data_IF_270287334664
#
_entry.id   IF_270287334664
#
_cell.length_a   1.000
_cell.length_b   1.000
_cell.length_c   1.000
_cell.angle_alpha   90.00
_cell.angle_beta   90.00
_cell.angle_gamma   90.00
#
_symmetry.space_group_name_H-M   'P 1'
#
loop_
_entity.id
_entity.type
_entity.pdbx_description
1 polymer ?
#
# COMPACT_ATOMS: atom_id res chain seq x y z
N UNK A 1 -8.79 -27.37 -28.89
CA UNK A 1 -8.54 -27.10 -27.74
C UNK A 1 -9.91 -27.05 -27.18
N UNK A 2 -9.56 -27.69 -26.24
CA UNK A 2 -10.59 -27.47 -24.85
C UNK A 2 -10.87 -26.85 -24.25
N UNK A 3 -11.46 -25.49 -24.17
CA UNK A 3 -11.71 -24.49 -23.34
C UNK A 3 -12.52 -25.13 -22.21
N UNK A 4 -11.31 -25.76 -21.20
CA UNK A 4 -11.45 -26.25 -19.71
C UNK A 4 -12.73 -24.95 -19.29
N UNK A 5 -13.87 -25.49 -19.03
CA UNK A 5 -14.93 -24.77 -18.90
C UNK A 5 -15.45 -24.92 -17.22
N UNK A 6 -14.87 -23.70 -16.50
CA UNK A 6 -14.72 -23.62 -15.35
C UNK A 6 -16.25 -23.76 -14.88
N UNK A 7 -16.32 -25.29 -13.88
CA UNK A 7 -17.71 -25.67 -13.32
C UNK A 7 -18.63 -24.45 -12.32
N UNK A 8 -19.56 -24.33 -12.72
CA UNK A 8 -20.49 -23.84 -12.08
C UNK A 8 -20.08 -23.25 -9.99
N UNK A 9 -20.05 -24.71 -9.43
CA UNK A 9 -19.63 -24.83 -8.14
C UNK A 9 -18.36 -24.44 -7.59
N UNK A 10 -17.28 -24.30 -9.06
CA UNK A 10 -15.95 -23.67 -8.76
C UNK A 10 -16.21 -22.07 -8.79
N UNK A 11 -17.05 -21.69 -9.60
CA UNK A 11 -17.26 -20.03 -9.57
C UNK A 11 -17.92 -19.69 -8.26
N UNK A 12 -18.59 -20.62 -8.06
CA UNK A 12 -19.40 -20.34 -6.49
C UNK A 12 -18.23 -20.14 -5.57
N UNK A 13 -17.56 -20.79 -5.28
CA UNK A 13 -16.41 -21.37 -4.20
C UNK A 13 -15.08 -20.27 -4.30
N UNK A 14 -15.43 -19.34 -5.41
CA UNK A 14 -14.45 -18.32 -5.58
C UNK A 14 -15.00 -17.05 -5.36
N UNK A 15 -16.27 -16.76 -5.56
CA UNK A 15 -16.65 -15.69 -4.82
C UNK A 15 -16.66 -15.52 -3.52
N UNK A 16 -17.83 -17.48 -3.23
CA UNK A 16 -17.37 -16.65 -1.47
C UNK A 16 -16.31 -16.72 -0.56
N UNK A 17 -15.09 -17.29 -1.46
CA UNK A 17 -14.10 -16.85 -0.73
C UNK A 17 -13.48 -15.77 -0.87
N UNK A 18 -14.09 -14.55 -1.87
CA UNK A 18 -13.68 -13.13 -1.79
C UNK A 18 -14.94 -12.47 -1.13
N UNK A 19 -16.23 -13.32 -1.00
CA UNK A 19 -17.78 -12.41 -0.11
C UNK A 19 -17.17 -11.87 1.92
N UNK A 20 -15.90 -11.75 1.52
CA UNK A 20 -15.44 -11.25 3.21
C UNK A 20 -14.15 -10.54 2.92
N UNK A 21 -14.44 -9.24 3.66
CA UNK A 21 -13.39 -8.18 3.72
C UNK A 21 -12.26 -8.29 3.69
N UNK A 22 -11.57 -9.04 4.60
CA UNK A 22 -10.13 -9.10 4.76
C UNK A 22 -9.59 -10.10 3.94
N UNK A 23 -10.10 -11.27 3.31
CA UNK A 23 -10.02 -12.08 2.06
C UNK A 23 -9.59 -11.05 0.82
N UNK A 24 -10.56 -10.14 0.49
CA UNK A 24 -10.72 -9.85 -0.83
C UNK A 24 -9.70 -9.08 -0.47
N UNK A 25 -9.19 -8.37 0.87
CA UNK A 25 -8.29 -7.61 0.68
C UNK A 25 -6.73 -8.08 0.41
N UNK A 26 -6.74 -9.60 1.32
CA UNK A 26 -5.48 -9.80 0.66
C UNK A 26 -5.68 -10.45 0.07
N UNK A 27 -5.78 -11.03 -0.97
CA UNK A 27 -5.87 -10.76 -2.39
C UNK A 27 -5.67 -9.36 -3.19
N UNK A 28 -6.33 -8.88 -3.23
CA UNK A 28 -6.28 -7.55 -3.19
C UNK A 28 -4.64 -6.45 -3.02
N UNK A 29 -4.24 -7.01 -2.28
CA UNK A 29 -2.73 -7.19 -1.54
C UNK A 29 -1.70 -7.67 -2.78
N UNK A 30 -1.60 -9.07 -2.42
CA UNK A 30 -1.42 -10.10 -2.83
C UNK A 30 -1.16 -9.55 -4.34
N UNK A 31 -2.36 -9.57 -5.31
CA UNK A 31 -2.56 -8.72 -6.64
C UNK A 31 -1.19 -7.94 -6.95
N UNK A 32 -0.57 -6.71 -5.88
CA UNK A 32 -0.12 -5.56 -6.12
C UNK A 32 1.62 -6.01 -6.03
N UNK A 33 1.93 -6.97 -5.63
CA UNK A 33 3.07 -8.07 -5.40
C UNK A 33 3.57 -9.04 -6.39
N UNK A 34 2.40 -9.14 -7.13
CA UNK A 34 3.14 -9.64 -8.27
C UNK A 34 4.31 -9.74 -9.13
N UNK A 35 5.01 -10.10 -9.35
CA UNK A 35 4.92 -12.16 -9.42
C UNK A 35 5.66 -12.30 -8.58
N UNK A 36 6.08 -11.74 -7.28
CA UNK A 36 7.00 -12.11 -6.12
C UNK A 36 6.37 -13.01 -4.94
N UNK A 37 4.93 -11.77 -4.28
CA UNK A 37 4.45 -12.15 -3.24
C UNK A 37 4.96 -12.00 -1.85
N UNK A 38 4.12 -12.40 -0.81
CA UNK A 38 4.97 -11.95 0.88
C UNK A 38 4.86 -12.76 2.04
N UNK A 39 5.44 -12.76 2.85
CA UNK A 39 4.86 -14.01 3.74
C UNK A 39 3.88 -13.44 4.75
N UNK A 40 3.43 -14.17 5.53
CA UNK A 40 1.84 -14.36 6.01
C UNK A 40 2.20 -13.14 7.14
N UNK A 41 2.98 -13.11 7.55
CA UNK A 41 3.62 -12.14 8.77
C UNK A 41 3.37 -10.39 8.45
N UNK A 42 3.96 -10.36 6.87
CA UNK A 42 4.10 -9.15 6.14
C UNK A 42 2.21 -8.69 5.79
N UNK A 43 1.75 -9.80 5.44
CA UNK A 43 0.24 -9.81 4.37
C UNK A 43 -0.52 -9.56 6.25
N UNK A 44 -0.39 -9.68 7.28
CA UNK A 44 -0.95 -9.75 8.59
C UNK A 44 -0.73 -8.75 9.08
N UNK A 45 0.35 -8.14 8.93
CA UNK A 45 1.08 -6.41 9.13
C UNK A 45 0.24 -5.40 8.09
N UNK A 46 0.52 -5.57 6.84
CA UNK A 46 -0.44 -4.19 6.07
C UNK A 46 -1.53 -4.69 6.71
N UNK A 47 -2.44 -5.37 6.54
CA UNK A 47 -3.92 -5.49 6.87
C UNK A 47 -4.30 -5.29 8.32
N UNK A 48 -3.51 -5.20 9.05
CA UNK A 48 -3.50 -4.92 10.65
C UNK A 48 -4.50 -5.24 11.39
N UNK A 49 -4.27 -7.43 10.87
CA UNK A 49 -5.28 -8.17 11.07
C UNK A 49 -4.00 -9.18 12.29
N UNK A 50 -4.77 -9.82 13.19
CA UNK A 50 -3.99 -10.56 13.77
C UNK A 50 -3.47 -12.21 12.67
N UNK A 51 -2.43 -12.57 13.37
CA UNK A 51 -1.64 -13.66 12.63
C UNK A 51 -2.67 -15.09 12.52
N UNK A 52 -3.32 -15.66 13.57
CA UNK A 52 -3.95 -16.18 14.03
C UNK A 52 -5.15 -16.30 12.76
N UNK A 53 -6.07 -15.35 12.57
CA UNK A 53 -6.97 -14.80 11.91
C UNK A 53 -6.54 -14.95 10.38
N UNK A 54 -5.42 -14.17 10.15
CA UNK A 54 -5.38 -14.23 8.80
C UNK A 54 -4.70 -15.69 7.85
N UNK A 55 -4.00 -16.09 8.95
CA UNK A 55 -3.49 -17.93 8.93
C UNK A 55 -5.02 -18.47 7.83
N UNK A 56 -6.38 -18.64 9.10
CA UNK A 56 -7.30 -18.78 8.27
C UNK A 56 -8.03 -18.14 6.86
N UNK A 57 -7.64 -17.13 6.76
CA UNK A 57 -7.80 -16.47 5.61
C UNK A 57 -7.41 -16.99 4.35
N UNK A 58 -5.93 -16.99 4.87
CA UNK A 58 -5.25 -17.30 3.48
C UNK A 58 -5.98 -19.03 3.18
N UNK A 59 -5.68 -19.83 4.01
CA UNK A 59 -6.24 -20.92 3.95
C UNK A 59 -7.70 -21.27 3.17
N UNK A 60 -8.31 -20.20 3.23
CA UNK A 60 -9.83 -20.34 2.63
C UNK A 60 -9.08 -19.73 1.22
N UNK A 61 -8.36 -19.10 0.94
CA UNK A 61 -8.12 -18.30 -0.75
C UNK A 61 -7.60 -19.09 -1.34
N UNK A 62 -6.34 -20.41 -0.54
CA UNK A 62 -5.87 -21.06 -1.08
C UNK A 62 -6.48 -22.29 -1.46
N UNK A 63 -7.87 -22.60 -1.01
CA UNK A 63 -8.57 -23.93 -0.85
C UNK A 63 -9.20 -23.29 -2.52
N UNK A 64 -9.45 -22.44 -2.50
CA UNK A 64 -10.26 -21.54 -3.64
C UNK A 64 -9.22 -21.41 -4.46
N UNK A 65 -8.13 -21.46 -4.54
CA UNK A 65 -6.98 -21.22 -5.57
C UNK A 65 -6.63 -20.16 -6.03
N UNK A 66 -7.07 -18.60 -5.31
CA UNK A 66 -6.92 -17.84 -5.40
C UNK A 66 -5.44 -17.20 -5.11
N UNK A 67 -5.10 -17.92 -4.18
CA UNK A 67 -3.78 -17.52 -3.59
C UNK A 67 -2.86 -19.03 -3.58
N UNK A 68 -1.59 -19.10 -3.96
CA UNK A 68 -0.24 -20.09 -3.77
C UNK A 68 0.36 -19.99 -2.69
N UNK A 69 1.23 -20.37 -2.16
CA UNK A 69 2.01 -20.74 -1.05
C UNK A 69 3.80 -21.56 -1.36
N UNK A 70 4.69 -20.80 -1.59
CA UNK A 70 5.77 -21.26 -1.40
C UNK A 70 6.64 -21.43 -0.16
N UNK A 71 7.21 -22.65 0.17
CA UNK A 71 8.14 -22.53 1.13
C UNK A 71 9.35 -21.60 0.80
N UNK A 72 10.24 -20.90 1.72
CA UNK A 72 11.34 -20.07 1.45
C UNK A 72 12.26 -20.11 2.77
N UNK A 73 12.91 -21.50 3.17
CA UNK A 73 13.57 -21.81 4.42
C UNK A 73 12.63 -21.42 5.73
N UNK A 74 12.28 -20.77 6.55
CA UNK A 74 11.27 -20.67 8.06
C UNK A 74 10.14 -20.24 7.23
N UNK A 75 10.10 -19.17 6.45
CA UNK A 75 8.14 -18.68 5.92
C UNK A 75 7.93 -19.11 4.48
N UNK A 76 6.27 -19.00 4.54
CA UNK A 76 5.63 -19.21 3.59
C UNK A 76 5.60 -17.93 2.82
N UNK A 77 5.96 -18.01 1.83
CA UNK A 77 5.42 -16.83 0.73
C UNK A 77 4.36 -16.81 -0.53
N UNK A 78 3.29 -16.43 0.03
CA UNK A 78 1.88 -16.19 -0.33
C UNK A 78 2.09 -15.00 -1.63
N UNK A 79 1.49 -15.80 -2.65
CA UNK A 79 1.02 -15.24 -4.14
C UNK A 79 -0.34 -14.98 -4.37
N UNK A 80 -0.67 -14.22 -5.32
CA UNK A 80 -2.40 -14.17 -5.83
C UNK A 80 -1.88 -14.84 -7.23
N UNK A 81 -3.16 -15.93 -7.22
CA UNK A 81 -3.58 -16.16 -8.71
C UNK A 81 -4.72 -15.77 -9.41
N UNK A 82 -3.77 -14.54 -9.82
CA UNK A 82 -4.66 -13.68 -11.13
C UNK A 82 -5.57 -14.74 -12.10
N UNK A 83 -4.63 -15.59 -12.55
CA UNK A 83 -5.60 -16.36 -14.00
C UNK A 83 -7.05 -16.91 -13.47
N UNK A 84 -6.83 -17.56 -12.05
CA UNK A 84 -8.00 -18.46 -11.73
C UNK A 84 -9.43 -17.61 -11.28
N UNK A 85 -9.11 -16.48 -11.02
CA UNK A 85 -10.21 -15.38 -10.89
C UNK A 85 -10.71 -14.59 -12.13
N UNK A 86 -10.00 -14.36 -13.51
CA UNK A 86 -9.68 -14.09 -14.71
C UNK A 86 -10.66 -14.89 -15.38
N UNK A 87 -10.22 -16.32 -15.53
CA UNK A 87 -10.70 -16.95 -15.95
C UNK A 87 -12.56 -16.40 -15.82
N UNK A 88 -12.64 -16.49 -13.98
CA UNK A 88 -14.13 -16.37 -13.70
C UNK A 88 -14.82 -15.58 -14.61
N UNK A 89 -14.18 -14.32 -14.48
CA UNK A 89 -14.36 -13.01 -14.66
C UNK A 89 -14.64 -13.32 -16.22
N UNK A 90 -13.50 -13.40 -17.30
CA UNK A 90 -13.99 -13.68 -19.06
C UNK A 90 -15.76 -14.36 -18.92
N UNK A 91 -15.49 -15.65 -18.46
CA UNK A 91 -17.06 -16.70 -18.31
C UNK A 91 -17.96 -15.83 -18.42
N UNK A 92 -18.12 -14.69 -17.17
CA UNK A 92 -19.32 -14.53 -16.77
C UNK A 92 -19.16 -13.16 -17.94
N UNK A 93 -18.13 -12.51 -18.38
CA UNK A 93 -18.44 -11.56 -19.42
C UNK A 93 -19.06 -11.84 -20.31
N UNK A 94 -18.10 -12.76 -20.89
CA UNK A 94 -18.76 -13.67 -22.34
C UNK A 94 -20.49 -13.69 -22.15
N UNK A 95 -20.90 -14.77 -21.81
CA UNK A 95 -22.50 -14.80 -20.74
C UNK A 95 -23.36 -13.58 -20.89
N UNK A 96 -22.49 -12.42 -20.38
CA UNK A 96 -23.13 -10.73 -20.40
C UNK A 96 -22.76 -10.56 -21.86
N UNK A 97 -22.28 -11.10 -23.27
CA UNK A 97 -22.23 -10.56 -24.69
C UNK A 97 -20.73 -9.24 -24.64
N UNK A 98 -20.33 -9.80 -23.59
CA UNK A 98 -19.39 -8.57 -23.52
C UNK A 98 -18.10 -9.40 -23.72
N UNK A 99 -16.61 -8.84 -24.11
CA UNK A 99 -15.03 -9.55 -24.52
C UNK A 99 -14.37 -8.52 -23.35
N UNK A 100 -13.19 -9.23 -22.75
CA UNK A 100 -12.30 -8.02 -22.23
C UNK A 100 -10.94 -8.34 -22.98
N UNK A 101 -10.70 -7.70 -24.08
CA UNK A 101 -9.66 -7.80 -24.94
C UNK A 101 -8.51 -7.41 -24.34
N UNK A 102 -8.83 -6.54 -23.10
CA UNK A 102 -7.32 -5.90 -22.49
C UNK A 102 -6.60 -6.60 -21.34
N UNK A 103 -7.41 -7.99 -20.48
CA UNK A 103 -7.15 -8.39 -19.41
C UNK A 103 -5.90 -9.12 -20.13
N UNK A 104 -4.77 -8.96 -20.18
CA UNK A 104 -3.14 -9.48 -19.86
C UNK A 104 -3.14 -10.29 -18.44
N UNK A 105 -3.97 -11.31 -18.46
CA UNK A 105 -3.81 -12.15 -16.93
C UNK A 105 -2.27 -12.60 -16.88
N UNK A 106 -1.69 -12.09 -16.18
CA UNK A 106 -0.10 -12.81 -15.67
C UNK A 106 -0.39 -14.35 -16.07
N UNK A 107 0.09 -14.95 -16.26
CA UNK A 107 0.41 -16.82 -16.09
C UNK A 107 0.52 -17.08 -14.78
N UNK A 108 0.08 -18.25 -14.21
CA UNK A 108 0.17 -18.66 -12.92
C UNK A 108 1.64 -18.88 -12.90
N UNK A 109 2.27 -17.63 -11.68
CA UNK A 109 3.73 -18.23 -11.43
C UNK A 109 3.60 -18.36 -10.38
N UNK A 110 3.60 -18.90 -9.80
CA UNK A 110 4.57 -19.41 -8.54
C UNK A 110 5.21 -18.27 -7.77
N UNK A 111 5.15 -17.88 -7.09
CA UNK A 111 5.88 -16.21 -6.36
C UNK A 111 7.01 -16.85 -6.88
N UNK A 112 7.74 -15.72 -7.62
CA UNK A 112 9.28 -15.65 -8.12
C UNK A 112 9.70 -15.04 -6.62
N UNK A 113 11.25 -15.39 -6.72
CA UNK A 113 12.03 -14.43 -5.39
C UNK A 113 12.55 -13.15 -6.13
N UNK A 114 12.13 -12.59 -5.09
CA UNK A 114 12.34 -10.84 -5.68
C UNK A 114 13.58 -11.14 -5.95
N UNK A 115 13.93 -10.61 -7.02
CA UNK A 115 16.22 -10.54 -7.28
C UNK A 115 15.90 -9.12 -6.33
N UNK A 116 17.42 -9.12 -5.49
CA UNK A 116 17.73 -7.81 -5.48
C UNK A 116 18.02 -7.08 -6.16
N UNK A 117 17.68 -5.59 -5.44
CA UNK A 117 17.51 -4.93 -6.85
C UNK A 117 19.06 -4.60 -7.23
N UNK A 118 19.08 -4.35 -8.24
CA UNK A 118 20.04 -3.89 -9.36
C UNK A 118 20.46 -2.50 -9.19
N UNK A 119 20.14 -1.48 -9.30
CA UNK A 119 19.90 -0.45 -8.33
C UNK A 119 20.39 -0.15 -6.80
N UNK A 120 21.65 0.27 -7.04
CA UNK A 120 21.92 0.53 -5.01
C UNK A 120 21.74 1.70 -4.44
N UNK A 121 20.81 2.66 -5.40
CA UNK A 121 20.29 3.87 -5.24
C UNK A 121 19.19 4.04 -4.02
N UNK A 122 19.52 4.64 -3.21
CA UNK A 122 18.71 4.54 -2.11
C UNK A 122 17.81 6.26 -2.56
N UNK A 123 16.05 5.90 -2.70
CA UNK A 123 15.60 6.84 -3.01
C UNK A 123 14.79 7.40 -1.57
N UNK A 124 15.31 8.17 -1.66
CA UNK A 124 14.65 9.41 0.01
C UNK A 124 13.30 10.04 -0.28
N UNK A 125 12.61 9.68 0.32
CA UNK A 125 10.76 9.81 0.15
C UNK A 125 10.19 11.05 1.33
N UNK A 126 10.08 12.13 1.25
CA UNK A 126 9.22 12.78 2.54
C UNK A 126 8.15 13.03 2.42
N UNK A 127 7.07 12.72 3.63
CA UNK A 127 5.79 13.11 4.17
C UNK A 127 5.31 13.97 4.51
N UNK A 128 4.45 14.88 3.92
CA UNK A 128 4.07 15.92 4.51
C UNK A 128 3.24 15.71 5.18
N UNK A 129 2.78 16.22 6.31
CA UNK A 129 1.37 16.81 6.94
C UNK A 129 1.21 17.96 7.79
N UNK A 130 -0.07 18.16 8.33
CA UNK A 130 0.25 19.58 9.26
C UNK A 130 0.80 19.31 10.56
N UNK A 131 0.20 18.20 11.00
CA UNK A 131 0.64 18.49 12.37
C UNK A 131 2.28 17.28 12.71
N UNK A 132 2.49 16.56 11.72
CA UNK A 132 3.53 15.67 11.59
C UNK A 132 3.02 14.62 13.18
N UNK A 133 2.04 14.35 13.41
CA UNK A 133 1.80 13.78 14.84
C UNK A 133 0.97 12.45 13.83
N UNK A 134 0.17 11.99 13.44
CA UNK A 134 -0.37 10.52 12.56
C UNK A 134 -0.07 10.42 11.39
N UNK A 135 -0.40 10.57 10.47
CA UNK A 135 -0.64 10.01 8.75
C UNK A 135 0.53 10.10 8.73
N UNK A 136 1.80 10.94 8.88
CA UNK A 136 3.19 11.34 8.11
C UNK A 136 4.33 10.06 8.88
N UNK A 137 3.67 10.19 10.05
CA UNK A 137 4.18 9.01 10.87
C UNK A 137 4.24 7.60 10.59
N UNK A 138 3.15 7.24 10.67
CA UNK A 138 2.37 6.35 10.08
C UNK A 138 3.23 5.84 8.22
N UNK A 139 3.03 6.49 7.46
CA UNK A 139 3.58 6.29 6.69
C UNK A 139 5.28 6.34 6.13
N UNK A 140 5.67 6.80 7.72
CA UNK A 140 7.19 7.29 7.47
C UNK A 140 7.40 5.23 7.84
N UNK A 141 6.86 4.82 8.58
CA UNK A 141 7.19 3.80 9.32
C UNK A 141 6.95 2.44 8.44
N UNK A 142 5.70 2.69 7.52
CA UNK A 142 5.74 1.73 6.55
C UNK A 142 6.52 1.61 5.87
N UNK A 143 7.21 2.77 5.04
CA UNK A 143 7.58 2.89 4.04
C UNK A 143 9.59 2.35 4.40
N UNK A 144 9.80 2.82 5.59
CA UNK A 144 11.01 2.20 6.26
C UNK A 144 11.10 0.71 6.71
N UNK A 145 9.72 0.30 6.67
CA UNK A 145 10.10 -1.15 6.62
C UNK A 145 9.72 -1.88 4.95
N UNK A 146 8.83 -1.20 4.22
CA UNK A 146 8.63 -2.10 3.01
C UNK A 146 9.79 -1.95 1.87
N UNK A 147 10.05 -0.56 1.76
CA UNK A 147 10.57 -0.63 1.02
C UNK A 147 12.33 -0.74 1.45
N UNK A 148 12.67 -1.38 2.67
CA UNK A 148 13.87 -2.10 3.07
C UNK A 148 15.36 -1.16 2.24
N UNK A 149 16.34 -1.66 1.49
CA UNK A 149 17.25 -0.95 1.37
C UNK A 149 17.25 -0.16 0.31
N UNK A 150 15.64 0.03 -0.27
CA UNK A 150 15.47 0.59 -1.73
C UNK A 150 15.12 1.93 -1.29
N UNK A 151 14.32 2.53 -0.12
CA UNK A 151 14.07 3.32 0.42
C UNK A 151 14.65 4.39 1.65
N UNK A 152 14.12 5.46 1.76
CA UNK A 152 14.37 5.95 3.05
C UNK A 152 13.59 7.27 3.34
N UNK A 153 12.52 6.61 3.74
CA UNK A 153 11.36 7.92 4.75
C UNK A 153 11.62 8.62 5.55
N UNK A 154 11.09 10.19 5.40
CA UNK A 154 10.86 11.09 6.49
C UNK A 154 9.47 11.37 6.20
N UNK A 155 9.39 12.20 7.84
CA UNK A 155 7.84 12.75 7.52
C UNK A 155 8.56 14.31 8.07
N UNK A 156 7.40 15.29 7.86
CA UNK A 156 7.65 16.12 8.61
C UNK A 156 6.16 16.81 8.67
N UNK A 157 5.87 18.38 9.07
CA UNK A 157 4.64 19.30 9.05
C UNK A 157 5.65 20.95 9.07
N UNK A 158 4.18 20.85 8.35
CA UNK A 158 3.75 22.36 8.39
C UNK A 158 3.88 23.11 10.08
N UNK A 159 2.71 22.78 11.05
CA UNK A 159 2.43 23.13 12.13
C UNK A 159 2.69 22.01 13.08
N UNK A 160 4.21 21.59 13.59
CA UNK A 160 4.71 20.21 14.08
C UNK A 160 3.90 20.49 15.12
N UNK A 161 3.59 19.31 15.81
CA UNK A 161 2.74 19.01 17.15
C UNK A 161 3.95 19.11 17.97
N UNK A 162 3.61 18.72 19.20
CA UNK A 162 5.18 18.71 20.10
C UNK A 162 5.63 17.25 20.24
N UNK A 163 4.83 16.41 20.00
CA UNK A 163 5.03 14.60 20.22
C UNK A 163 4.30 13.95 18.96
N UNK A 164 4.23 12.75 18.38
CA UNK A 164 3.85 12.12 17.76
C UNK A 164 2.39 11.59 18.44
N UNK A 165 1.65 11.32 18.23
CA UNK A 165 0.16 10.75 18.53
C UNK A 165 0.17 9.59 19.12
N UNK A 166 0.21 9.45 20.50
CA UNK A 166 -0.06 7.79 21.50
C UNK A 166 -0.48 7.06 21.03
N UNK A 167 -1.96 7.30 19.73
CA UNK A 167 -2.28 6.37 19.78
C UNK A 167 -1.85 5.58 18.35
N UNK A 168 -1.23 6.33 17.49
CA UNK A 168 -0.71 5.84 15.88
C UNK A 168 0.82 5.10 16.70
N UNK A 169 1.70 5.86 17.62
CA UNK A 169 2.58 4.73 18.21
C UNK A 169 2.35 3.92 18.72
N UNK A 170 1.30 3.81 19.91
CA UNK A 170 0.82 2.51 19.92
C UNK A 170 0.71 1.10 19.13
N UNK A 171 -0.09 1.61 18.07
CA UNK A 171 -0.72 0.80 16.76
C UNK A 171 0.36 0.44 16.06
N UNK A 172 1.84 1.39 15.95
CA UNK A 172 3.30 0.76 14.91
C UNK A 172 3.89 0.12 15.62
N UNK A 173 3.68 0.23 17.56
CA UNK A 173 4.69 -0.94 18.34
C UNK A 173 4.41 -2.10 18.52
N UNK A 174 2.46 -2.00 18.01
CA UNK A 174 1.77 -3.30 18.57
C UNK A 174 1.85 -4.19 17.15
N UNK A 175 2.24 -3.67 16.11
CA UNK A 175 2.67 -3.88 14.37
C UNK A 175 3.93 -4.56 14.34
N UNK A 176 4.69 -4.42 15.47
CA UNK A 176 6.23 -4.46 15.60
C UNK A 176 6.97 -3.73 14.77
N UNK A 177 6.39 -2.64 14.65
CA UNK A 177 7.68 -1.45 14.27
C UNK A 177 8.41 -0.72 15.56
N UNK A 178 9.54 -0.65 15.35
CA UNK A 178 10.43 0.28 16.00
C UNK A 178 10.12 1.80 15.93
N UNK A 179 9.79 2.29 17.33
CA UNK A 179 8.90 3.35 17.37
C UNK A 179 10.04 4.27 18.06
N UNK A 180 10.81 4.67 18.38
CA UNK A 180 11.81 5.12 19.20
C UNK A 180 12.15 6.48 18.45
N UNK A 181 12.64 6.32 17.54
CA UNK A 181 12.64 7.40 16.28
C UNK A 181 12.00 8.31 16.14
N UNK A 182 10.68 7.78 16.30
CA UNK A 182 9.47 9.01 15.71
C UNK A 182 9.19 10.11 16.53
N UNK A 183 9.68 11.27 15.85
CA UNK A 183 9.66 12.84 16.36
C UNK A 183 8.85 13.90 15.47
N UNK A 184 8.02 14.82 16.09
CA UNK A 184 7.23 15.72 15.06
C UNK A 184 8.52 16.70 15.12
N UNK A 185 8.41 16.93 14.04
CA UNK A 185 9.57 18.35 13.15
C UNK A 185 9.07 18.54 11.98
N UNK A 186 9.47 20.02 12.19
CA UNK A 186 9.34 20.82 11.03
C UNK A 186 9.62 20.65 9.37
N UNK A 187 8.99 20.74 8.26
CA UNK A 187 9.24 20.49 7.15
C UNK A 187 10.50 21.28 6.43
N UNK A 188 11.03 22.12 7.84
CA UNK A 188 12.06 23.54 7.51
C UNK A 188 13.48 22.98 7.64
N UNK A 189 13.18 21.45 8.19
CA UNK A 189 14.86 21.05 8.68
C UNK A 189 15.12 20.07 7.15
N UNK A 190 14.37 20.00 6.55
CA UNK A 190 14.52 19.15 5.00
C UNK A 190 14.81 20.15 3.91
N UNK A 191 14.56 21.77 4.31
CA UNK A 191 15.17 22.76 3.64
C UNK A 191 16.45 23.71 3.69
N UNK A 192 17.07 22.90 4.66
CA UNK A 192 18.76 23.35 4.80
C UNK A 192 19.60 22.79 3.91
N UNK A 193 20.77 23.19 3.20
CA UNK A 193 21.52 23.14 2.82
C UNK A 193 22.19 21.96 2.59
N UNK A 194 22.38 21.03 4.08
CA UNK A 194 23.03 20.05 4.65
C UNK A 194 22.10 18.83 4.42
N UNK A 195 20.63 19.24 4.21
CA UNK A 195 19.34 18.25 3.87
C UNK A 195 19.44 17.17 3.25
N UNK A 196 18.67 15.97 3.53
CA UNK A 196 18.83 14.79 2.29
C UNK A 196 18.38 15.44 1.30
N UNK A 197 18.76 15.09 -0.18
CA UNK A 197 17.89 15.07 -0.88
C UNK A 197 16.92 14.35 -0.91
N UNK A 198 15.99 15.23 -1.60
CA UNK A 198 14.23 14.41 -1.39
C UNK A 198 14.26 13.88 -3.41
N UNK A 199 13.70 12.73 -3.31
CA UNK A 199 13.26 12.24 -4.75
C UNK A 199 11.36 12.30 -4.58
N UNK A 200 10.98 12.40 -3.71
CA UNK A 200 10.11 12.29 -3.74
C UNK A 200 9.18 13.01 -2.62
N UNK A 201 8.34 13.80 -2.56
CA UNK A 201 7.39 14.74 -1.49
C UNK A 201 5.96 14.12 -1.64
N UNK A 202 5.16 13.34 -0.46
CA UNK A 202 4.20 13.26 -0.46
C UNK A 202 3.63 13.91 0.32
N UNK A 203 2.22 14.73 0.07
CA UNK A 203 1.54 15.10 1.09
C UNK A 203 0.01 14.47 1.09
N UNK A 204 -0.55 14.72 2.43
CA UNK A 204 -1.09 13.50 3.16
C UNK A 204 -2.41 14.27 3.33
N UNK A 205 -2.25 15.78 4.02
CA UNK A 205 -2.74 16.37 4.50
C UNK A 205 -3.20 17.29 3.02
N UNK A 206 -4.90 18.14 3.09
CA UNK A 206 -5.41 18.81 2.02
C UNK A 206 -4.85 19.91 2.19
N UNK A 207 -5.01 20.68 3.48
CA UNK A 207 -4.17 21.70 4.12
C UNK A 207 -2.97 22.00 3.24
N UNK A 208 -2.00 20.92 3.59
CA UNK A 208 -0.49 21.29 2.81
C UNK A 208 -0.46 21.53 1.72
N UNK A 209 -1.61 21.00 0.78
CA UNK A 209 -1.99 20.55 -0.72
C UNK A 209 -2.21 22.05 -1.43
N UNK A 210 -3.52 22.57 -0.68
CA UNK A 210 -3.02 24.12 -1.11
C UNK A 210 -2.60 25.31 -0.89
N UNK A 211 -1.54 25.15 -0.12
CA UNK A 211 -0.51 26.36 0.04
C UNK A 211 0.85 25.39 -0.61
N UNK A 212 1.39 26.01 -1.78
CA UNK A 212 2.73 25.69 -2.34
C UNK A 212 3.92 26.14 -1.81
N UNK A 213 3.81 25.63 -0.82
CA UNK A 213 4.91 26.31 0.47
C UNK A 213 5.84 25.34 0.13
N UNK A 214 7.41 25.27 -0.67
CA UNK A 214 8.50 24.69 -0.07
C UNK A 214 9.54 24.83 -1.29
N UNK A 215 10.58 25.60 -1.18
CA UNK A 215 11.83 25.52 -2.00
C UNK A 215 12.49 23.48 -2.50
N UNK A 216 11.32 23.13 -2.61
CA UNK A 216 11.46 21.69 -2.86
C UNK A 216 12.96 21.61 -4.10
N UNK A 217 13.99 21.03 -4.36
CA UNK A 217 14.33 20.62 -5.64
C UNK A 217 13.78 20.54 -6.95
N UNK A 218 13.66 21.51 -7.72
CA UNK A 218 13.06 21.08 -8.82
C UNK A 218 12.69 20.18 -9.27
N UNK A 219 13.64 18.79 -9.22
CA UNK A 219 13.78 17.57 -9.66
C UNK A 219 13.41 16.50 -8.47
N UNK A 220 12.56 16.88 -7.11
CA UNK A 220 11.57 16.06 -6.57
C UNK A 220 10.20 15.79 -7.27
N UNK A 221 9.79 14.29 -7.11
CA UNK A 221 8.45 14.36 -7.77
C UNK A 221 7.22 14.83 -6.53
N UNK A 222 6.39 15.34 -6.87
CA UNK A 222 5.78 15.99 -5.96
C UNK A 222 4.06 15.42 -6.14
N UNK A 223 3.57 14.37 -5.10
CA UNK A 223 2.12 13.67 -4.92
C UNK A 223 1.61 14.13 -3.98
N UNK A 224 -0.22 13.72 -3.91
CA UNK A 224 -1.18 14.13 -2.88
C UNK A 224 -1.96 12.94 -2.95
N UNK A 225 -1.95 12.63 -1.38
CA UNK A 225 -2.32 11.03 -1.28
C UNK A 225 -2.87 11.45 0.56
N UNK A 226 -4.36 12.34 -0.11
CA UNK A 226 -5.12 12.86 0.64
C UNK A 226 -5.59 11.47 1.69
N UNK A 227 -4.83 11.25 2.84
CA UNK A 227 -6.46 10.46 3.92
C UNK A 227 -7.16 11.48 5.24
N UNK A 228 -8.11 10.61 5.55
CA UNK A 228 -8.99 11.38 6.65
C UNK A 228 -7.55 11.40 7.52
N UNK A 229 -7.73 12.40 8.54
CA UNK A 229 -7.01 12.65 9.86
C UNK A 229 -7.59 11.67 11.01
N UNK A 230 -6.89 10.80 11.40
CA UNK A 230 -7.57 9.84 12.51
C UNK A 230 -7.31 10.72 13.58
N UNK A 231 -6.52 11.42 14.28
CA UNK A 231 -7.04 12.02 15.32
C UNK A 231 -7.50 13.64 15.36
N UNK A 232 -8.44 13.65 14.00
CA UNK A 232 -10.05 14.17 14.22
C UNK A 232 -11.05 13.39 14.72
N UNK A 233 -11.06 11.85 14.24
CA UNK A 233 -11.51 11.08 14.77
C UNK A 233 -12.58 11.44 16.32
N UNK A 234 -13.92 11.54 15.80
CA UNK A 234 -14.94 11.57 16.86
C UNK A 234 -15.23 10.60 17.23
N UNK A 235 -15.40 10.35 18.65
CA UNK A 235 -15.89 8.84 19.60
C UNK A 235 -15.18 8.65 20.54
N UNK A 236 -15.48 7.66 21.29
CA UNK A 236 -14.67 6.95 22.19
C UNK A 236 -13.05 6.18 21.55
N UNK A 237 -11.98 5.44 22.68
CA UNK A 237 -11.23 5.09 22.38
C UNK A 237 -11.26 4.10 21.50
N UNK A 238 -12.16 3.38 21.35
CA UNK A 238 -12.46 1.78 20.14
C UNK A 238 -12.63 2.81 19.07
N UNK A 239 -13.61 3.94 18.53
CA UNK A 239 -13.55 4.58 17.76
C UNK A 239 -12.65 5.11 17.33
N UNK A 240 -11.58 6.10 17.66
CA UNK A 240 -10.41 6.68 17.79
C UNK A 240 -9.27 5.45 17.58
N UNK A 241 -8.93 3.96 17.87
CA UNK A 241 -8.04 2.77 17.24
C UNK A 241 -8.33 2.72 15.84
N UNK A 242 -9.66 2.51 15.75
CA UNK A 242 -10.40 2.06 14.47
C UNK A 242 -9.85 3.10 13.62
N UNK A 243 -10.11 4.64 13.50
CA UNK A 243 -9.92 5.41 12.63
C UNK A 243 -8.49 5.49 12.57
N UNK A 244 -7.48 5.48 13.43
CA UNK A 244 -5.68 4.80 12.86
C UNK A 244 -5.48 3.25 12.45
N UNK A 245 -5.98 2.42 12.46
CA UNK A 245 -6.14 1.11 11.89
C UNK A 245 -6.39 1.45 10.89
N UNK A 246 -7.42 1.97 10.23
CA UNK A 246 -8.04 2.37 8.88
C UNK A 246 -7.01 3.24 7.96
N UNK A 247 -6.60 4.93 8.64
CA UNK A 247 -5.48 5.32 7.80
C UNK A 247 -4.41 4.20 7.50
N UNK A 248 -4.02 3.49 8.69
CA UNK A 248 -2.88 2.45 8.36
C UNK A 248 -2.85 2.03 7.31
N UNK A 249 -4.12 1.50 7.22
CA UNK A 249 -4.44 0.42 6.25
C UNK A 249 -4.12 1.20 4.50
N UNK A 250 -5.08 2.51 4.50
CA UNK A 250 -5.03 3.28 3.36
C UNK A 250 -3.93 3.85 3.00
N UNK A 251 -2.65 3.99 3.64
CA UNK A 251 -1.30 4.44 3.32
C UNK A 251 -0.41 2.92 3.18
N UNK A 252 -0.85 2.23 4.02
CA UNK A 252 0.04 0.69 3.46
C UNK A 252 -0.81 0.34 2.09
N UNK A 253 -2.07 0.37 2.24
CA UNK A 253 -1.85 0.06 0.49
C UNK A 253 -1.43 0.87 -0.83
N UNK A 254 -1.34 2.28 -0.53
CA UNK A 254 -0.43 2.82 -1.13
C UNK A 254 0.77 2.83 -1.36
N UNK A 255 1.32 2.54 0.09
CA UNK A 255 2.88 2.45 -0.11
C UNK A 255 3.35 1.34 -0.94
N UNK A 256 2.36 0.11 -0.31
CA UNK A 256 2.46 -1.26 -1.11
C UNK A 256 2.68 -1.01 -2.80
N UNK A 257 1.64 -0.44 -2.98
CA UNK A 257 1.83 0.08 -4.59
C UNK A 257 2.57 0.65 -5.21
N UNK A 258 3.31 1.58 -4.41
CA UNK A 258 4.38 2.61 -4.50
C UNK A 258 5.76 1.71 -4.60
N UNK A 259 6.12 0.94 -3.94
CA UNK A 259 7.09 0.21 -4.02
C UNK A 259 7.63 -0.92 -4.49
N UNK A 260 6.22 -1.42 -5.47
CA UNK A 260 6.21 -2.44 -6.19
C UNK A 260 6.19 -1.65 -7.67
N UNK A 261 6.47 -0.15 -7.63
CA UNK A 261 6.59 0.31 -9.10
C UNK A 261 7.70 -0.25 -9.82
N UNK A 262 8.01 -0.54 -11.01
CA UNK A 262 9.07 -0.43 -11.75
C UNK A 262 9.72 0.52 -11.79
N UNK A 263 10.39 1.13 -10.42
CA UNK A 263 11.42 2.24 -10.79
C UNK A 263 12.60 2.69 -12.17
N UNK A 264 12.68 1.46 -12.46
CA UNK A 264 14.50 1.66 -13.25
C UNK A 264 13.54 1.83 -14.81
N UNK A 265 12.50 1.15 -15.08
CA UNK A 265 12.09 1.10 -16.42
C UNK A 265 11.26 2.77 -16.57
N UNK A 266 10.47 3.02 -15.52
CA UNK A 266 9.46 4.25 -15.25
C UNK A 266 10.35 5.15 -16.04
N UNK A 267 10.28 6.38 -16.95
CA UNK A 267 10.89 7.87 -16.91
C UNK A 267 9.59 8.44 -16.15
N UNK A 268 9.92 9.62 -15.79
CA UNK A 268 9.37 10.57 -14.86
C UNK A 268 7.99 10.99 -15.45
N UNK A 269 7.57 11.25 -16.61
CA UNK A 269 6.31 11.75 -16.93
C UNK A 269 5.54 10.58 -16.25
N UNK A 270 5.44 8.88 -16.97
CA UNK A 270 4.71 7.35 -16.27
C UNK A 270 5.07 7.29 -14.91
N UNK A 271 6.25 7.45 -14.35
CA UNK A 271 5.90 7.62 -12.61
C UNK A 271 5.18 8.75 -12.11
N UNK A 272 4.97 10.12 -12.84
CA UNK A 272 3.81 11.30 -12.36
C UNK A 272 2.85 10.66 -12.39
N UNK A 273 2.20 9.66 -13.60
CA UNK A 273 0.94 9.31 -14.20
C UNK A 273 0.53 8.04 -12.77
N UNK A 274 1.62 7.20 -12.64
CA UNK A 274 1.37 6.14 -11.64
C UNK A 274 1.11 6.47 -10.02
N UNK A 275 1.73 7.73 -9.29
CA UNK A 275 1.71 8.41 -8.68
C UNK A 275 0.50 9.00 -8.06
N UNK A 276 -0.14 9.26 -9.37
CA UNK A 276 -1.32 9.80 -9.36
C UNK A 276 -2.98 8.77 -9.58
N UNK A 277 -2.25 7.23 -10.28
CA UNK A 277 -3.03 6.37 -10.30
C UNK A 277 -3.23 5.78 -8.16
N UNK A 278 -2.28 5.93 -7.15
CA UNK A 278 -1.92 5.74 -6.34
C UNK A 278 -3.01 6.78 -5.48
N UNK A 279 -2.55 7.75 -5.91
CA UNK A 279 -3.66 8.91 -5.04
C UNK A 279 -4.84 8.61 -5.02
N UNK A 280 -5.46 7.91 -6.30
CA UNK A 280 -7.25 7.99 -5.94
C UNK A 280 -7.25 6.63 -5.95
N UNK A 281 -6.48 5.87 -5.32
CA UNK A 281 -7.14 4.38 -4.80
C UNK A 281 -8.00 4.67 -3.49
N UNK A 282 -8.88 3.57 -3.19
CA UNK A 282 -9.97 4.36 -1.84
C UNK A 282 -9.58 4.71 -0.73
N UNK A 283 -10.48 5.36 -0.04
CA UNK A 283 -10.35 5.82 0.91
C UNK A 283 -9.61 7.57 0.45
N UNK A 284 -9.25 7.94 -0.53
CA UNK A 284 -8.87 9.28 -1.17
C UNK A 284 -9.67 10.46 -0.58
N UNK A 285 -9.32 11.91 -0.25
CA UNK A 285 -10.14 12.76 0.13
C UNK A 285 -10.33 13.05 -1.46
N UNK A 286 -11.18 13.66 -1.52
CA UNK A 286 -12.07 14.38 -2.52
C UNK A 286 -10.79 15.57 -3.79
N UNK A 287 -10.01 16.07 -2.72
CA UNK A 287 -9.11 17.06 -2.94
C UNK A 287 -7.84 15.60 -3.98
N UNK A 288 -7.48 14.92 -3.25
CA UNK A 288 -6.29 14.09 -3.58
C UNK A 288 -7.17 13.50 -5.12
N UNK A 289 -8.55 12.88 -5.20
CA UNK A 289 -8.82 12.36 -6.75
C UNK A 289 -8.89 13.59 -7.86
N UNK A 290 -8.97 14.93 -6.77
CA UNK A 290 -9.38 16.47 -7.89
C UNK A 290 -7.98 16.64 -8.96
N UNK A 291 -6.86 16.48 -7.83
CA UNK A 291 -5.60 16.66 -7.94
C UNK A 291 -4.38 15.68 -8.86
N UNK A 292 -5.34 14.48 -8.85
CA UNK A 292 -4.79 13.29 -9.82
C UNK A 292 -5.46 13.33 -11.28
N UNK A 293 -6.99 13.88 -10.73
CA UNK A 293 -7.45 13.81 -12.72
C UNK A 293 -6.42 15.44 -13.52
#
# INVERSE_FOLDING_TARGET
MTEDRIAAAEIVGIFEALAQTTRLEAYRLLLRYLPYGLPAGDIARLLAVPHNTLSTHIAHLERAGLVLGRREGRSVIYAANSSKLGHVLTTMLTDLGASLDDLTLAAPAFPQKRPKSASKRVRNVLFLCSGNAARSILAEAVLNREGGDRFRAFSAGSRPAERPDPVGVELLSSLGYDTRAFRSKSWKEFTKPDAPRMDFVITLCDDICEQPCGPWPRNALLAHWGVADPAMAKGDDAQKRAAFMEAYRRLGARLTAFVNLPFESLDRAALKSRLADIAMMEGATELAVNNAA
#
